data_IF_820323677681
#
_entry.id   IF_820323677681
#
_cell.length_a   1.000
_cell.length_b   1.000
_cell.length_c   1.000
_cell.angle_alpha   90.00
_cell.angle_beta   90.00
_cell.angle_gamma   90.00
#
_symmetry.space_group_name_H-M   'P 1'
#
loop_
_entity.id
_entity.type
_entity.pdbx_description
1 polymer ?
#
# COMPACT_ATOMS: atom_id res chain seq x y z
N UNK A 1 36.97 48.88 -3.58
CA UNK A 1 36.86 48.05 -5.22
C UNK A 1 37.40 47.16 -5.62
N UNK A 2 37.65 45.97 -4.73
CA UNK A 2 37.01 44.57 -4.14
C UNK A 2 36.45 43.96 -5.66
N UNK A 3 37.14 43.01 -5.75
CA UNK A 3 36.79 41.94 -6.56
C UNK A 3 37.29 40.34 -6.67
N UNK A 4 37.50 40.11 -5.02
CA UNK A 4 37.63 39.03 -4.72
C UNK A 4 36.58 38.64 -3.84
N UNK A 5 35.58 37.68 -4.26
CA UNK A 5 35.06 37.06 -3.24
C UNK A 5 33.88 36.48 -4.45
N UNK A 6 34.26 34.83 -5.46
CA UNK A 6 33.78 34.05 -6.33
C UNK A 6 34.61 32.45 -5.98
N UNK A 7 34.97 32.51 -4.70
CA UNK A 7 35.62 31.14 -5.27
C UNK A 7 35.13 30.26 -3.63
N UNK A 8 34.27 31.49 -2.76
CA UNK A 8 34.01 30.55 -0.94
C UNK A 8 32.80 30.20 -1.49
N UNK A 9 31.78 30.28 -2.11
CA UNK A 9 30.41 29.86 -2.64
C UNK A 9 30.71 28.00 -3.36
N UNK A 10 31.89 28.41 -4.00
CA UNK A 10 32.23 26.76 -4.41
C UNK A 10 32.28 25.54 -4.23
N UNK A 11 33.19 25.93 -2.58
CA UNK A 11 33.23 24.93 -1.64
C UNK A 11 32.32 24.92 -0.67
N UNK A 12 31.32 25.26 -0.35
CA UNK A 12 30.16 24.72 0.11
C UNK A 12 29.35 23.83 -0.14
N UNK A 13 29.37 23.89 -1.30
CA UNK A 13 27.98 23.16 -1.76
C UNK A 13 28.56 21.40 -2.32
N UNK A 14 30.06 21.31 -2.33
CA UNK A 14 30.77 20.01 -2.67
C UNK A 14 30.87 18.95 -1.56
N UNK A 15 30.70 19.61 0.33
CA UNK A 15 30.67 18.65 0.97
C UNK A 15 29.26 18.26 1.54
N UNK A 16 28.01 18.95 0.67
CA UNK A 16 26.66 18.07 1.53
C UNK A 16 26.46 16.88 0.96
N UNK A 17 27.32 16.27 -0.30
CA UNK A 17 27.09 15.18 -1.14
C UNK A 17 27.84 13.95 -0.07
N UNK A 18 28.04 13.72 0.49
CA UNK A 18 29.01 12.40 1.00
C UNK A 18 28.36 12.60 2.85
N UNK A 19 27.48 13.40 3.30
CA UNK A 19 26.91 13.28 4.59
C UNK A 19 26.78 12.03 5.02
N UNK A 20 27.16 11.21 5.81
CA UNK A 20 26.61 10.17 6.40
C UNK A 20 27.16 10.31 7.45
N UNK A 21 25.68 9.06 8.67
CA UNK A 21 26.07 9.27 9.84
C UNK A 21 25.61 7.91 10.28
N UNK A 22 25.28 7.70 11.79
CA UNK A 22 24.39 6.08 12.19
C UNK A 22 24.60 6.81 13.74
N UNK A 23 22.94 6.33 13.95
CA UNK A 23 22.84 6.39 15.34
C UNK A 23 22.05 5.01 15.79
N UNK A 24 21.77 4.86 17.35
CA UNK A 24 21.09 4.08 17.74
C UNK A 24 20.13 4.06 18.35
N UNK A 25 18.79 3.63 17.96
CA UNK A 25 17.41 3.97 19.09
C UNK A 25 17.37 3.33 19.55
N UNK A 26 17.28 2.79 20.74
CA UNK A 26 17.07 2.05 21.89
C UNK A 26 15.33 2.05 22.14
N UNK A 27 14.30 0.77 22.12
CA UNK A 27 13.22 0.88 22.63
C UNK A 27 12.98 -0.02 23.51
N UNK A 28 11.81 0.54 24.72
CA UNK A 28 11.73 -0.13 25.47
C UNK A 28 9.90 0.03 25.53
N UNK A 29 9.25 -1.48 25.88
CA UNK A 29 7.42 -0.94 26.35
C UNK A 29 8.17 -1.43 27.96
N UNK A 30 7.18 -0.38 28.64
CA UNK A 30 7.05 -0.21 30.18
C UNK A 30 5.90 -0.75 30.33
N UNK A 31 5.05 -1.41 29.80
CA UNK A 31 4.05 -2.32 30.53
C UNK A 31 4.40 -3.46 30.34
N UNK A 32 3.89 -4.11 31.43
CA UNK A 32 4.09 -5.43 31.89
C UNK A 32 3.57 -6.71 31.23
N UNK A 33 2.70 -6.60 30.46
CA UNK A 33 1.96 -7.53 29.95
C UNK A 33 2.27 -7.56 28.76
N UNK A 34 2.95 -6.80 28.06
CA UNK A 34 3.43 -6.42 26.91
C UNK A 34 5.17 -6.07 26.67
N UNK A 35 6.18 -7.12 26.02
CA UNK A 35 7.48 -6.61 25.73
C UNK A 35 7.64 -7.19 24.11
N UNK A 36 8.22 -5.71 23.87
CA UNK A 36 8.55 -5.69 22.87
C UNK A 36 9.61 -6.22 22.07
N UNK A 37 10.89 -6.66 22.89
CA UNK A 37 11.46 -7.69 22.33
C UNK A 37 11.59 -8.81 22.28
N UNK A 38 10.77 -9.43 22.89
CA UNK A 38 9.51 -10.75 23.20
C UNK A 38 8.81 -10.66 21.73
N UNK A 39 8.22 -9.74 21.43
CA UNK A 39 7.40 -9.48 20.32
C UNK A 39 8.43 -9.89 19.02
N UNK A 40 9.49 -8.72 19.08
CA UNK A 40 10.60 -9.17 18.06
C UNK A 40 11.05 -10.22 17.84
N UNK A 41 11.23 -11.13 18.91
CA UNK A 41 11.79 -13.04 18.84
C UNK A 41 10.80 -13.55 18.16
N UNK A 42 9.79 -13.28 18.24
CA UNK A 42 8.29 -14.20 17.36
C UNK A 42 7.81 -13.46 15.91
N UNK A 43 7.93 -15.04 15.26
CA UNK A 43 7.77 -14.33 13.62
C UNK A 43 7.42 -13.77 13.26
N UNK A 44 5.86 -14.02 13.50
CA UNK A 44 4.51 -13.10 12.89
C UNK A 44 4.38 -11.47 14.32
N UNK A 45 4.85 -11.87 14.97
CA UNK A 45 5.10 -9.98 16.25
C UNK A 45 6.50 -9.55 15.30
N UNK A 46 7.39 -10.11 14.95
CA UNK A 46 8.84 -9.12 14.24
C UNK A 46 8.35 -8.35 13.25
N UNK A 47 7.85 -8.74 12.18
CA UNK A 47 6.69 -8.20 10.86
C UNK A 47 6.15 -6.88 11.16
N UNK A 48 5.30 -7.50 12.39
CA UNK A 48 4.36 -6.09 13.07
C UNK A 48 5.31 -4.80 13.85
N UNK A 49 6.35 -5.33 14.54
CA UNK A 49 7.32 -4.49 15.04
C UNK A 49 8.05 -3.67 13.61
N UNK A 50 8.69 -4.36 12.99
CA UNK A 50 9.28 -3.91 12.03
C UNK A 50 8.14 -2.84 11.48
N UNK A 51 7.31 -2.94 11.17
CA UNK A 51 6.34 -1.93 10.69
C UNK A 51 5.75 -0.91 11.26
N UNK A 52 5.76 -0.94 12.42
CA UNK A 52 5.91 0.39 13.01
C UNK A 52 6.93 0.83 13.37
N UNK A 53 7.73 0.62 13.44
CA UNK A 53 9.19 1.29 13.24
C UNK A 53 9.40 1.93 12.17
N UNK A 54 9.04 1.27 11.36
CA UNK A 54 9.12 1.84 9.40
C UNK A 54 8.19 2.98 9.65
N UNK A 55 7.10 2.94 10.08
CA UNK A 55 6.13 4.13 9.73
C UNK A 55 6.60 4.91 11.36
N UNK A 56 6.86 4.95 12.32
CA UNK A 56 7.45 6.30 12.88
C UNK A 56 8.44 6.97 12.21
N UNK A 57 9.36 6.08 12.15
CA UNK A 57 10.67 6.78 11.39
C UNK A 57 10.09 7.77 10.24
N UNK A 58 9.13 7.20 9.27
CA UNK A 58 8.34 7.91 7.79
C UNK A 58 7.96 9.37 8.37
N UNK A 59 7.68 9.35 9.66
CA UNK A 59 6.21 10.43 9.82
C UNK A 59 7.60 11.10 10.82
N UNK A 60 8.98 10.68 11.63
CA UNK A 60 9.57 11.23 11.43
C UNK A 60 10.66 12.02 10.97
N UNK A 61 10.91 11.36 9.99
CA UNK A 61 11.92 11.98 8.58
C UNK A 61 10.84 12.79 8.07
N UNK A 62 9.89 12.76 7.73
CA UNK A 62 9.04 13.71 6.59
C UNK A 62 9.20 12.57 5.24
N UNK A 63 9.51 11.85 4.96
CA UNK A 63 9.53 10.90 3.93
C UNK A 63 9.93 8.91 3.83
N UNK A 64 10.07 8.73 3.16
CA UNK A 64 10.89 7.48 2.88
C UNK A 64 12.55 7.37 2.53
N UNK A 65 12.96 8.25 2.17
CA UNK A 65 13.70 8.37 1.84
C UNK A 65 14.97 9.44 2.86
N UNK A 66 16.25 9.23 2.36
CA UNK A 66 17.70 9.83 3.52
C UNK A 66 18.04 9.14 4.93
N UNK A 67 17.16 7.92 5.13
CA UNK A 67 17.90 7.52 6.03
C UNK A 67 17.53 5.76 6.04
N UNK A 68 18.43 5.39 5.95
CA UNK A 68 17.97 3.12 6.15
C UNK A 68 18.22 2.44 7.32
N UNK A 69 17.42 1.46 7.90
CA UNK A 69 17.31 0.24 8.78
C UNK A 69 18.36 -0.27 8.83
N UNK A 70 19.97 -0.44 9.39
CA UNK A 70 20.62 -1.39 8.86
C UNK A 70 20.80 -2.54 10.07
N UNK A 71 20.18 -2.53 11.14
CA UNK A 71 20.16 -3.45 11.91
C UNK A 71 18.98 -3.44 13.09
N UNK A 72 18.14 -4.51 13.26
CA UNK A 72 17.79 -4.75 14.59
C UNK A 72 18.34 -5.42 15.40
N UNK A 73 18.37 -5.47 16.71
CA UNK A 73 19.26 -6.33 17.49
C UNK A 73 18.69 -5.89 18.98
N UNK A 74 18.68 -7.35 19.77
CA UNK A 74 18.12 -7.32 21.33
C UNK A 74 19.52 -6.72 21.71
N UNK A 75 18.94 -5.94 22.79
CA UNK A 75 19.66 -5.23 23.33
C UNK A 75 19.34 -5.22 25.12
N UNK A 76 18.58 -6.43 25.20
CA UNK A 76 17.74 -6.27 26.65
C UNK A 76 18.41 -5.63 27.81
N UNK A 77 17.16 -4.98 28.30
CA UNK A 77 15.62 -5.07 28.51
C UNK A 77 15.44 -4.31 27.12
N UNK A 78 16.75 -3.53 26.34
CA UNK A 78 15.57 -2.84 24.88
C UNK A 78 15.67 -3.67 23.51
N UNK A 79 14.86 -3.10 22.34
CA UNK A 79 14.74 -3.36 20.78
C UNK A 79 15.84 -2.02 20.65
N UNK A 80 16.65 -2.65 19.98
CA UNK A 80 18.44 -1.14 19.59
C UNK A 80 18.10 -1.49 18.06
N UNK A 81 17.79 -0.37 17.47
CA UNK A 81 17.48 -0.20 15.80
C UNK A 81 18.74 0.60 15.55
N UNK A 82 19.61 -0.01 14.80
CA UNK A 82 20.57 0.90 14.31
C UNK A 82 19.95 1.43 12.84
N UNK A 83 20.43 3.01 12.79
CA UNK A 83 19.77 3.74 11.70
C UNK A 83 20.92 4.63 10.72
N UNK A 84 21.34 4.21 9.71
CA UNK A 84 22.19 5.38 9.11
C UNK A 84 21.24 6.66 8.48
N UNK A 85 21.73 7.69 8.18
CA UNK A 85 21.52 9.01 8.03
C UNK A 85 22.22 8.83 6.45
N UNK A 86 22.06 9.35 5.31
CA UNK A 86 22.97 9.44 3.94
C UNK A 86 22.38 10.94 3.90
N UNK A 87 21.87 12.12 5.23
CA UNK A 87 21.80 13.18 4.36
C UNK A 87 21.60 13.97 5.62
N UNK A 88 22.15 15.35 5.92
CA UNK A 88 22.26 16.10 6.97
C UNK A 88 20.21 16.74 7.37
N UNK A 89 19.55 17.05 5.81
CA UNK A 89 18.49 17.38 6.63
C UNK A 89 17.72 16.58 7.10
N UNK A 90 17.36 14.91 6.86
CA UNK A 90 16.58 13.82 7.12
C UNK A 90 16.78 14.07 8.56
N UNK A 91 17.95 13.70 8.85
CA UNK A 91 18.37 13.68 10.18
C UNK A 91 18.49 14.67 11.36
N UNK A 92 18.13 15.49 10.51
CA UNK A 92 17.79 17.11 11.77
C UNK A 92 16.25 16.79 11.60
N UNK A 93 15.47 16.55 11.05
CA UNK A 93 14.43 16.46 11.19
C UNK A 93 13.93 15.23 12.04
N UNK A 94 14.38 14.25 12.08
CA UNK A 94 14.14 12.83 12.98
C UNK A 94 14.71 13.53 14.49
N UNK A 95 15.90 14.06 14.45
CA UNK A 95 16.60 14.56 15.93
C UNK A 95 15.31 15.83 16.69
N UNK A 96 14.42 16.51 15.59
CA UNK A 96 13.90 17.75 16.20
C UNK A 96 12.28 16.57 16.59
N UNK A 97 11.52 15.86 15.84
CA UNK A 97 11.01 15.09 16.03
C UNK A 97 11.14 14.50 17.46
N UNK A 98 12.51 13.66 17.50
CA UNK A 98 12.29 12.99 18.64
C UNK A 98 12.68 13.94 19.81
N UNK A 99 13.36 15.29 19.62
CA UNK A 99 13.65 16.33 20.75
C UNK A 99 12.12 16.65 21.56
N UNK A 100 11.29 17.06 20.32
CA UNK A 100 10.25 17.44 21.02
C UNK A 100 8.85 16.77 21.04
N UNK A 101 9.20 14.76 21.15
CA UNK A 101 8.49 13.87 21.87
C UNK A 101 7.61 13.47 20.80
N UNK A 102 7.25 13.91 19.26
CA UNK A 102 6.12 14.26 18.61
C UNK A 102 6.38 12.63 18.11
N UNK A 103 8.16 11.98 18.01
CA UNK A 103 8.55 10.34 17.15
C UNK A 103 7.92 9.73 18.19
N UNK A 104 8.44 9.26 19.88
CA UNK A 104 7.50 8.90 20.75
C UNK A 104 5.39 8.55 20.54
N UNK A 105 5.68 10.03 20.52
CA UNK A 105 4.00 9.72 20.43
C UNK A 105 3.53 9.39 19.41
N UNK A 106 4.01 9.31 18.01
CA UNK A 106 3.95 8.20 16.57
C UNK A 106 3.74 7.11 17.04
N UNK A 107 5.02 6.32 17.85
CA UNK A 107 5.62 5.28 17.93
C UNK A 107 4.40 4.45 18.69
N UNK A 108 3.80 5.22 20.17
CA UNK A 108 2.93 4.60 20.83
C UNK A 108 1.46 4.26 19.85
N UNK A 109 1.12 5.54 19.22
CA UNK A 109 -0.11 5.21 18.32
C UNK A 109 0.01 4.37 17.62
N UNK A 110 1.40 4.24 16.86
CA UNK A 110 1.34 3.27 16.03
C UNK A 110 1.55 1.84 15.94
N UNK A 111 2.17 1.59 17.34
CA UNK A 111 2.41 0.17 18.53
C UNK A 111 1.05 -0.20 19.04
N UNK A 112 0.29 0.51 19.38
CA UNK A 112 -1.39 0.34 20.00
C UNK A 112 -2.13 -0.20 19.08
N UNK A 113 -2.02 0.51 17.77
CA UNK A 113 -2.84 -0.15 16.44
C UNK A 113 -2.34 -1.17 16.29
N UNK A 114 -1.15 -1.73 15.97
CA UNK A 114 -0.57 -2.98 15.13
C UNK A 114 -0.36 -3.88 15.95
N UNK A 115 0.16 -3.58 17.27
CA UNK A 115 0.65 -4.30 18.18
C UNK A 115 -0.40 -5.02 19.22
N UNK A 116 -1.92 -4.31 18.60
CA UNK A 116 -2.55 -4.57 20.03
C UNK A 116 -2.27 -3.92 21.76
N UNK A 117 -1.61 -3.42 21.54
CA UNK A 117 -0.99 -2.51 22.74
C UNK A 117 -2.07 -1.67 23.57
N UNK A 118 -2.29 -1.62 25.17
CA UNK A 118 -3.36 -0.89 25.49
C UNK A 118 -2.84 0.55 25.10
N UNK A 119 -3.88 1.42 25.01
CA UNK A 119 -3.73 2.77 24.64
C UNK A 119 -2.70 3.23 25.26
N UNK A 120 -2.83 3.33 26.50
CA UNK A 120 -1.92 4.20 28.28
C UNK A 120 -0.49 3.77 27.81
N UNK A 121 -0.28 2.64 26.52
CA UNK A 121 0.87 2.04 26.87
C UNK A 121 2.30 3.10 26.41
N UNK A 122 3.22 3.38 27.95
CA UNK A 122 4.55 4.13 27.79
C UNK A 122 5.82 2.99 26.91
N UNK A 123 6.09 4.17 26.18
CA UNK A 123 7.35 3.24 25.67
C UNK A 123 8.26 4.09 25.81
N UNK A 124 9.47 3.81 26.56
CA UNK A 124 10.91 4.45 26.57
C UNK A 124 11.74 4.64 25.58
N UNK A 125 12.41 5.70 24.96
CA UNK A 125 13.10 5.59 23.91
C UNK A 125 14.69 6.33 24.40
N UNK A 126 15.78 5.88 23.57
CA UNK A 126 17.23 6.13 24.00
C UNK A 126 18.01 6.52 22.88
N UNK A 127 18.88 7.26 22.50
CA UNK A 127 19.66 7.58 21.29
C UNK A 127 20.64 8.00 21.89
N UNK A 128 21.61 6.79 21.08
CA UNK A 128 23.20 6.81 21.11
C UNK A 128 23.68 7.75 19.66
N UNK A 129 25.38 8.08 19.47
CA UNK A 129 26.11 7.74 18.47
C UNK A 129 27.32 7.36 19.12
N UNK A 130 27.70 6.20 18.85
CA UNK A 130 29.01 5.25 18.63
C UNK A 130 28.88 5.58 20.99
N UNK A 131 29.42 6.38 21.09
CA UNK A 131 29.72 6.20 22.95
C UNK A 131 28.81 7.06 23.44
N UNK A 132 28.17 8.21 22.55
CA UNK A 132 27.68 9.87 22.84
C UNK A 132 26.51 9.05 23.44
N UNK A 133 25.83 9.50 24.60
CA UNK A 133 23.82 9.31 24.50
C UNK A 133 23.59 10.68 24.04
N UNK A 134 22.78 10.73 22.92
CA UNK A 134 22.20 11.77 22.40
C UNK A 134 21.44 12.67 22.76
N UNK A 135 20.13 11.81 24.49
CA UNK A 135 19.60 12.82 25.13
C UNK A 135 19.76 13.67 26.15
N UNK A 136 21.19 13.96 26.37
CA UNK A 136 21.69 14.71 27.43
C UNK A 136 22.00 15.78 26.25
N UNK A 137 22.08 16.12 25.23
CA UNK A 137 22.58 17.23 24.08
C UNK A 137 21.59 17.59 22.95
N UNK A 138 20.18 16.70 23.38
CA UNK A 138 19.11 17.55 22.19
C UNK A 138 18.79 18.66 22.38
N UNK A 139 19.44 19.44 23.42
CA UNK A 139 18.59 20.79 23.18
C UNK A 139 20.12 21.71 21.91
N UNK A 140 20.99 20.93 21.53
CA UNK A 140 22.07 21.14 20.41
C UNK A 140 21.98 20.54 19.18
N UNK A 141 20.90 20.72 18.34
CA UNK A 141 21.12 19.81 16.75
C UNK A 141 22.30 19.70 16.23
N UNK A 142 22.58 20.81 16.51
CA UNK A 142 24.32 20.47 15.97
C UNK A 142 25.49 20.19 16.23
N UNK A 143 25.46 20.21 17.77
CA UNK A 143 26.49 18.66 18.09
C UNK A 143 25.78 17.65 17.58
N UNK A 144 24.31 17.08 18.15
CA UNK A 144 23.98 15.88 17.71
C UNK A 144 24.78 15.34 16.44
N UNK A 145 24.41 16.30 15.29
CA UNK A 145 24.26 15.88 14.30
C UNK A 145 25.76 15.78 13.97
N UNK A 146 27.05 16.41 14.52
CA UNK A 146 28.61 16.44 15.01
C UNK A 146 28.59 15.09 15.16
N UNK A 147 28.08 14.54 16.41
CA UNK A 147 28.30 12.99 17.09
C UNK A 147 27.87 11.90 16.06
N UNK A 148 26.74 12.23 14.95
CA UNK A 148 26.09 11.28 14.50
C UNK A 148 26.98 11.36 12.97
N UNK A 149 27.73 11.77 13.09
CA UNK A 149 28.53 11.87 11.78
C UNK A 149 29.70 11.26 12.23
N UNK A 150 30.33 11.82 13.25
CA UNK A 150 31.74 10.81 13.70
C UNK A 150 30.83 9.33 14.08
N UNK A 151 30.12 9.31 13.84
CA UNK A 151 29.69 7.75 14.33
C UNK A 151 29.13 7.34 13.08
N UNK A 152 30.62 6.72 12.36
CA UNK A 152 30.03 6.45 10.81
C UNK A 152 29.56 4.76 10.73
N UNK A 153 28.72 4.80 9.75
CA UNK A 153 28.13 3.27 9.42
C UNK A 153 29.09 1.98 9.12
N UNK A 154 29.75 1.30 9.78
CA UNK A 154 30.76 0.40 9.44
C UNK A 154 29.96 -0.95 9.38
N UNK A 155 28.69 -1.20 9.41
CA UNK A 155 27.83 -2.29 8.71
C UNK A 155 27.12 -2.24 7.49
N UNK A 156 27.24 -3.33 6.65
CA UNK A 156 26.15 -3.12 5.78
C UNK A 156 24.80 -3.59 6.07
N UNK A 157 23.14 -3.32 5.74
CA UNK A 157 22.02 -3.67 6.20
C UNK A 157 21.81 -5.13 6.27
N UNK A 158 21.46 -5.62 7.59
CA UNK A 158 21.29 -6.99 7.73
C UNK A 158 20.34 -7.80 6.85
N UNK A 159 20.71 -8.48 6.11
CA UNK A 159 19.38 -9.58 5.10
C UNK A 159 18.07 -9.80 5.55
N UNK A 160 18.29 -9.98 7.22
CA UNK A 160 16.54 -9.83 7.50
C UNK A 160 16.24 -8.26 7.77
N UNK A 161 16.84 -7.26 7.63
CA UNK A 161 15.78 -6.03 7.38
C UNK A 161 15.67 -6.15 6.18
N UNK A 162 16.49 -6.46 5.13
CA UNK A 162 16.49 -6.55 3.67
C UNK A 162 14.84 -7.44 3.34
N UNK A 163 14.60 -8.58 4.22
CA UNK A 163 13.78 -9.61 4.00
C UNK A 163 12.40 -8.36 4.37
N UNK A 164 12.32 -7.95 5.67
CA UNK A 164 11.22 -7.30 6.30
C UNK A 164 11.16 -5.89 5.66
N UNK A 165 11.93 -5.09 4.96
CA UNK A 165 11.82 -4.45 3.85
C UNK A 165 10.93 -4.59 2.18
N UNK A 166 10.74 -6.01 2.14
CA UNK A 166 10.52 -6.39 1.00
C UNK A 166 9.36 -7.03 1.08
N UNK A 167 9.16 -7.44 2.53
CA UNK A 167 7.96 -7.96 2.81
C UNK A 167 7.02 -6.77 3.22
N UNK A 168 7.66 -5.58 3.82
CA UNK A 168 6.76 -4.13 4.21
C UNK A 168 6.26 -3.65 2.40
N UNK A 169 7.03 -3.75 1.71
CA UNK A 169 6.88 -3.23 0.16
C UNK A 169 6.21 -4.21 -0.65
N UNK A 170 6.07 -5.20 -0.27
CA UNK A 170 5.00 -6.15 -0.85
C UNK A 170 3.45 -5.60 0.00
N UNK A 171 3.20 -5.15 0.94
CA UNK A 171 1.87 -4.91 1.97
C UNK A 171 1.57 -3.68 1.08
N UNK A 172 2.46 -2.71 0.91
CA UNK A 172 2.38 -1.46 0.32
C UNK A 172 2.08 -1.61 -1.17
N UNK A 173 2.42 -2.47 -2.23
CA UNK A 173 2.52 -3.04 -3.78
C UNK A 173 1.10 -2.89 -3.47
N UNK A 174 -0.03 -2.48 -4.66
CA UNK A 174 -1.20 -3.24 -5.14
C UNK A 174 -1.06 -4.47 -5.46
N UNK A 175 -0.52 -5.36 -5.50
CA UNK A 175 -0.32 -6.60 -5.66
C UNK A 175 0.47 -6.27 -6.99
N UNK A 176 1.22 -6.22 -7.75
CA UNK A 176 2.57 -6.52 -8.65
C UNK A 176 3.09 -7.72 -8.56
N UNK A 177 2.31 -8.43 -8.35
CA UNK A 177 2.87 -9.87 -8.32
C UNK A 177 3.72 -10.52 -9.20
N UNK A 178 4.98 -10.69 -9.01
CA UNK A 178 5.43 -11.67 -9.98
C UNK A 178 4.45 -12.46 -11.04
N UNK A 179 4.59 -12.35 -12.19
CA UNK A 179 3.97 -13.30 -13.26
C UNK A 179 3.59 -15.10 -12.61
N UNK A 180 2.35 -14.98 -11.89
CA UNK A 180 1.74 -16.11 -11.15
C UNK A 180 0.17 -15.80 -11.34
N UNK A 181 0.14 -16.44 -12.36
CA UNK A 181 -1.15 -16.16 -12.82
C UNK A 181 -2.65 -15.84 -11.85
N UNK A 182 -3.38 -14.68 -12.29
CA UNK A 182 -4.42 -14.43 -12.01
C UNK A 182 -5.66 -15.37 -11.21
N UNK A 183 -5.77 -15.60 -10.20
CA UNK A 183 -6.36 -16.46 -9.24
C UNK A 183 -7.93 -16.81 -10.42
N UNK A 184 -7.55 -17.92 -11.20
CA UNK A 184 -8.67 -17.98 -12.42
C UNK A 184 -10.35 -17.65 -12.35
N UNK A 185 -10.48 -16.97 -10.88
CA UNK A 185 -11.60 -16.30 -10.78
C UNK A 185 -11.83 -15.09 -10.37
N UNK A 186 -10.91 -14.20 -10.93
CA UNK A 186 -11.26 -12.78 -10.86
C UNK A 186 -10.85 -12.24 -12.19
N UNK A 187 -11.37 -10.61 -12.61
CA UNK A 187 -11.03 -9.79 -13.47
C UNK A 187 -10.67 -8.58 -13.33
N UNK A 188 -9.50 -7.89 -14.13
CA UNK A 188 -9.60 -6.55 -13.89
C UNK A 188 -10.58 -5.32 -14.63
N UNK A 189 -11.41 -4.58 -13.97
CA UNK A 189 -12.41 -3.47 -14.39
C UNK A 189 -11.72 -2.20 -13.95
N UNK A 190 -11.74 -1.27 -14.68
CA UNK A 190 -10.56 0.24 -14.12
C UNK A 190 -9.55 0.05 -13.22
N UNK A 191 -8.75 -0.77 -13.67
CA UNK A 191 -7.11 -1.35 -12.74
C UNK A 191 -8.09 -1.62 -11.22
N UNK A 192 -9.18 -2.02 -11.05
CA UNK A 192 -10.06 -2.57 -9.93
C UNK A 192 -9.66 -3.98 -9.95
N UNK A 193 -9.36 -4.80 -8.94
CA UNK A 193 -10.00 -6.30 -9.01
C UNK A 193 -11.08 -6.72 -8.29
N UNK A 194 -12.20 -7.20 -9.61
CA UNK A 194 -13.61 -8.50 -9.20
C UNK A 194 -13.42 -9.29 -9.14
N UNK A 195 -14.16 -10.05 -8.20
CA UNK A 195 -14.46 -11.67 -8.30
C UNK A 195 -15.42 -11.92 -9.70
N UNK A 196 -14.77 -13.10 -10.33
CA UNK A 196 -15.22 -13.66 -12.04
C UNK A 196 -15.94 -14.27 -11.48
N UNK A 197 -17.45 -14.13 -11.10
CA UNK A 197 -18.39 -14.92 -10.23
C UNK A 197 -19.07 -15.33 -11.47
N UNK A 198 -20.03 -17.05 -11.62
CA UNK A 198 -20.95 -17.02 -12.66
C UNK A 198 -22.39 -15.61 -12.35
N UNK A 199 -23.03 -15.38 -13.13
CA UNK A 199 -24.12 -14.55 -13.47
C UNK A 199 -25.21 -15.54 -12.94
N UNK A 200 -25.74 -14.39 -11.89
CA UNK A 200 -27.04 -14.83 -10.64
C UNK A 200 -28.24 -14.21 -11.87
N UNK A 201 -29.72 -14.67 -11.64
CA UNK A 201 -30.68 -14.35 -11.64
C UNK A 201 -30.74 -12.57 -11.06
N UNK A 202 -30.30 -11.79 -10.21
CA UNK A 202 -30.41 -10.74 -10.00
C UNK A 202 -29.57 -9.66 -11.12
N UNK A 203 -28.21 -10.99 -11.13
CA UNK A 203 -27.51 -9.54 -12.53
C UNK A 203 -28.25 -9.45 -13.66
N UNK A 204 -29.22 -10.43 -13.88
CA UNK A 204 -29.78 -10.55 -15.10
C UNK A 204 -31.06 -9.52 -15.09
N UNK A 205 -31.78 -9.21 -13.93
CA UNK A 205 -32.78 -8.51 -13.74
C UNK A 205 -31.99 -6.89 -13.78
N UNK A 206 -30.94 -6.58 -12.93
CA UNK A 206 -29.92 -5.94 -12.90
C UNK A 206 -29.83 -4.91 -14.31
N UNK A 207 -29.10 -6.11 -15.29
CA UNK A 207 -28.73 -5.46 -16.64
C UNK A 207 -29.92 -5.31 -17.54
N UNK A 208 -31.02 -6.20 -17.08
CA UNK A 208 -32.60 -5.86 -18.24
C UNK A 208 -33.30 -3.92 -17.49
N UNK A 209 -32.85 -4.16 -16.55
CA UNK A 209 -33.46 -2.34 -16.09
C UNK A 209 -32.83 -1.81 -16.39
N UNK A 210 -31.45 -1.60 -16.52
CA UNK A 210 -30.09 -0.25 -16.62
C UNK A 210 -30.10 -0.31 -18.43
N UNK A 211 -29.95 -1.76 -19.52
CA UNK A 211 -29.38 -1.27 -20.88
C UNK A 211 -30.32 -0.91 -21.75
N UNK A 212 -31.33 -0.91 -21.40
CA UNK A 212 -32.71 -0.20 -22.44
C UNK A 212 -32.42 -0.69 -23.74
N UNK A 213 -32.11 0.16 -24.90
CA UNK A 213 -32.05 0.10 -26.03
C UNK A 213 -30.46 -0.18 -26.40
N UNK A 214 -29.74 -0.45 -25.89
CA UNK A 214 -28.08 -0.84 -26.24
C UNK A 214 -28.11 -2.52 -26.12
N UNK A 215 -29.14 -3.06 -25.61
CA UNK A 215 -29.45 -4.21 -25.25
C UNK A 215 -28.96 -5.52 -26.27
N UNK A 216 -29.28 -4.78 -27.64
CA UNK A 216 -28.79 -5.53 -28.69
C UNK A 216 -27.35 -5.13 -29.15
N UNK A 217 -27.34 -4.08 -29.02
CA UNK A 217 -25.08 -3.99 -29.21
C UNK A 217 -24.33 -4.55 -28.18
N UNK A 218 -25.51 -4.78 -26.73
CA UNK A 218 -23.99 -6.00 -25.60
C UNK A 218 -24.57 -7.44 -26.12
N UNK A 219 -25.73 -7.50 -27.01
CA UNK A 219 -25.97 -9.06 -27.85
C UNK A 219 -24.92 -9.19 -28.31
N UNK A 220 -24.48 -8.77 -29.33
CA UNK A 220 -23.56 -8.91 -29.99
C UNK A 220 -22.38 -8.82 -30.00
N UNK A 221 -21.77 -8.21 -28.73
CA UNK A 221 -20.35 -8.01 -28.44
C UNK A 221 -20.37 -9.71 -27.99
N UNK A 222 -21.55 -9.88 -27.25
CA UNK A 222 -21.62 -11.32 -26.21
C UNK A 222 -21.88 -12.25 -27.43
N UNK A 223 -22.24 -12.45 -28.97
CA UNK A 223 -22.37 -13.18 -29.37
C UNK A 223 -20.96 -13.81 -29.97
N UNK A 224 -19.78 -12.54 -30.16
CA UNK A 224 -17.99 -13.31 -30.13
C UNK A 224 -18.07 -14.57 -29.43
N UNK A 225 -18.77 -14.47 -28.21
CA UNK A 225 -17.73 -15.65 -27.48
C UNK A 225 -18.97 -16.70 -26.95
N UNK A 226 -20.47 -16.33 -27.70
CA UNK A 226 -21.14 -17.27 -26.95
C UNK A 226 -22.00 -17.77 -28.34
N UNK A 227 -22.24 -19.10 -28.69
CA UNK A 227 -22.55 -19.41 -29.95
C UNK A 227 -24.20 -19.58 -30.12
N UNK A 228 -24.75 -19.30 -28.73
CA UNK A 228 -26.69 -19.54 -28.90
C UNK A 228 -26.94 -17.84 -29.11
N UNK A 229 -25.99 -17.00 -29.39
CA UNK A 229 -26.19 -15.52 -29.29
C UNK A 229 -26.14 -15.25 -31.01
N UNK A 230 -25.73 -16.40 -31.65
CA UNK A 230 -25.16 -16.04 -32.81
C UNK A 230 -26.55 -16.35 -34.17
N UNK A 231 -26.18 -15.61 -35.63
CA UNK A 231 -26.96 -15.29 -36.46
C UNK A 231 -27.90 -14.66 -36.24
N UNK A 232 -29.43 -15.07 -36.58
CA UNK A 232 -30.95 -14.31 -36.03
C UNK A 232 -31.22 -14.38 -34.62
N UNK A 233 -30.46 -14.84 -34.29
CA UNK A 233 -31.26 -15.18 -32.68
C UNK A 233 -31.35 -13.76 -31.86
N UNK A 234 -30.43 -13.06 -32.24
CA UNK A 234 -30.93 -11.34 -31.33
C UNK A 234 -31.91 -11.06 -32.14
N UNK A 235 -32.00 -10.93 -33.21
CA UNK A 235 -33.43 -10.73 -34.09
C UNK A 235 -34.58 -11.33 -33.46
N UNK A 236 -34.53 -12.68 -33.88
CA UNK A 236 -35.66 -13.20 -33.20
C UNK A 236 -35.99 -12.97 -31.99
N UNK A 237 -35.07 -12.76 -31.28
CA UNK A 237 -35.81 -12.44 -29.55
C UNK A 237 -36.31 -10.59 -29.41
N UNK A 238 -35.79 -10.03 -30.35
CA UNK A 238 -36.67 -8.73 -31.00
C UNK A 238 -37.57 -8.45 -31.21
N UNK A 239 -37.69 -9.72 -32.37
CA UNK A 239 -39.32 -9.82 -32.94
C UNK A 239 -40.40 -10.85 -31.90
N UNK A 240 -39.81 -11.32 -31.09
CA UNK A 240 -40.69 -12.32 -30.21
C UNK A 240 -41.21 -11.57 -28.86
N UNK A 241 -40.10 -10.67 -28.72
CA UNK A 241 -40.64 -10.04 -27.35
C UNK A 241 -40.71 -8.64 -27.52
N UNK A 242 -40.89 -8.02 -28.92
CA UNK A 242 -41.30 -6.75 -29.05
C UNK A 242 -42.48 -6.40 -28.49
N UNK A 243 -43.60 -7.15 -28.10
CA UNK A 243 -45.14 -6.26 -27.17
C UNK A 243 -44.74 -6.39 -25.87
N UNK A 244 -43.67 -7.08 -25.38
CA UNK A 244 -43.50 -7.09 -23.91
C UNK A 244 -42.30 -5.73 -23.47
N UNK A 245 -41.47 -5.45 -24.23
CA UNK A 245 -40.88 -4.21 -24.32
C UNK A 245 -39.37 -4.35 -24.08
N UNK A 246 -38.59 -3.29 -23.94
CA UNK A 246 -37.10 -3.64 -24.20
C UNK A 246 -36.47 -4.18 -23.04
N UNK A 247 -37.38 -4.05 -21.57
CA UNK A 247 -36.57 -5.05 -20.25
C UNK A 247 -36.91 -6.14 -20.91
N UNK A 248 -38.08 -6.96 -21.32
CA UNK A 248 -37.94 -8.60 -21.42
C UNK A 248 -36.81 -8.93 -22.17
N UNK A 249 -36.95 -8.06 -23.67
CA UNK A 249 -35.75 -8.47 -24.76
C UNK A 249 -34.41 -8.14 -23.89
N UNK A 250 -34.33 -7.73 -23.16
CA UNK A 250 -32.98 -7.70 -22.62
C UNK A 250 -32.66 -8.96 -21.39
N UNK A 251 -33.91 -9.34 -20.62
CA UNK A 251 -33.96 -10.08 -19.60
C UNK A 251 -33.79 -11.43 -20.71
N UNK A 252 -34.70 -11.88 -21.62
CA UNK A 252 -34.42 -12.59 -22.29
C UNK A 252 -33.22 -13.29 -23.12
N UNK A 253 -32.32 -11.91 -23.29
CA UNK A 253 -31.19 -12.20 -23.88
C UNK A 253 -30.61 -12.51 -23.02
N UNK A 254 -30.25 -11.95 -21.79
CA UNK A 254 -29.05 -12.70 -20.50
C UNK A 254 -29.54 -14.22 -19.99
N UNK A 255 -30.68 -14.43 -19.94
CA UNK A 255 -31.57 -15.90 -20.04
C UNK A 255 -31.26 -16.77 -20.82
N UNK A 256 -30.93 -16.50 -22.09
CA UNK A 256 -30.34 -17.46 -23.03
C UNK A 256 -28.97 -16.93 -22.94
N UNK A 257 -28.50 -16.59 -22.82
CA UNK A 257 -26.63 -16.62 -22.44
C UNK A 257 -26.44 -17.27 -21.31
N UNK A 258 -27.02 -17.12 -20.32
CA UNK A 258 -26.63 -17.99 -19.06
C UNK A 258 -27.27 -19.23 -19.19
N UNK A 259 -28.28 -19.78 -19.72
CA UNK A 259 -28.71 -21.19 -20.54
C UNK A 259 -27.86 -21.39 -21.28
N UNK A 260 -27.14 -20.88 -21.99
CA UNK A 260 -26.10 -21.34 -23.24
C UNK A 260 -25.10 -21.95 -22.73
N UNK A 261 -24.37 -21.21 -21.97
CA UNK A 261 -22.92 -20.99 -20.84
C UNK A 261 -23.08 -21.47 -19.73
N UNK A 262 -23.85 -21.75 -19.11
CA UNK A 262 -24.28 -22.42 -17.52
C UNK A 262 -22.79 -21.83 -16.80
N UNK A 263 -22.00 -22.30 -16.16
CA UNK A 263 -20.78 -22.10 -15.51
C UNK A 263 -19.88 -21.06 -15.97
N UNK A 264 -19.89 -21.12 -17.53
CA UNK A 264 -19.33 -20.32 -17.89
C UNK A 264 -19.77 -18.68 -18.57
N UNK A 265 -21.28 -18.57 -18.35
CA UNK A 265 -21.98 -17.25 -17.92
C UNK A 265 -21.47 -16.49 -16.96
N UNK A 266 -19.99 -16.11 -17.19
CA UNK A 266 -18.63 -15.07 -15.63
C UNK A 266 -19.68 -13.63 -16.02
N UNK A 267 -19.36 -12.87 -14.99
CA UNK A 267 -19.32 -11.66 -14.61
C UNK A 267 -18.68 -10.78 -15.77
N UNK A 268 -16.97 -11.13 -15.88
CA UNK A 268 -16.09 -10.90 -16.54
C UNK A 268 -16.91 -10.44 -17.95
N UNK A 269 -17.53 -11.78 -18.91
CA UNK A 269 -17.59 -11.53 -19.80
C UNK A 269 -18.95 -10.64 -20.47
N UNK A 270 -19.47 -10.26 -18.83
CA UNK A 270 -20.95 -9.46 -19.32
C UNK A 270 -20.04 -8.00 -19.52
N UNK A 271 -19.26 -7.76 -18.48
CA UNK A 271 -18.49 -6.69 -18.21
C UNK A 271 -17.31 -6.09 -19.67
N UNK A 272 -16.87 -7.20 -19.83
CA UNK A 272 -15.90 -6.86 -21.27
C UNK A 272 -16.75 -6.50 -22.66
N UNK A 273 -18.05 -7.21 -22.12
CA UNK A 273 -19.35 -6.54 -23.57
C UNK A 273 -19.36 -5.33 -23.67
N UNK A 274 -19.95 -4.88 -22.24
CA UNK A 274 -20.41 -3.91 -21.85
C UNK A 274 -19.30 -2.62 -22.11
N UNK A 275 -17.90 -2.64 -21.71
CA UNK A 275 -16.86 -1.62 -21.67
C UNK A 275 -16.60 -2.14 -23.80
N UNK A 276 -16.60 -3.32 -23.95
CA UNK A 276 -17.00 -2.89 -26.01
C UNK A 276 -18.14 -1.60 -26.49
N UNK A 277 -19.09 -2.07 -25.37
CA UNK A 277 -20.03 -1.42 -26.17
C UNK A 277 -20.32 -0.31 -25.96
N UNK A 278 -19.46 0.31 -24.98
CA UNK A 278 -19.21 1.59 -24.49
C UNK A 278 -20.35 2.18 -23.30
N UNK A 279 -20.50 1.11 -22.41
CA UNK A 279 -21.35 1.12 -21.21
C UNK A 279 -20.70 1.44 -20.08
N UNK A 280 -19.38 1.69 -19.91
CA UNK A 280 -18.78 1.81 -18.56
C UNK A 280 -19.68 1.89 -17.32
N UNK A 281 -20.78 2.69 -17.68
CA UNK A 281 -21.61 3.55 -16.20
C UNK A 281 -22.65 1.89 -15.70
N UNK A 282 -23.17 0.84 -17.09
CA UNK A 282 -23.58 -0.41 -17.14
C UNK A 282 -22.74 -1.15 -16.10
N UNK A 283 -21.59 -1.11 -16.42
CA UNK A 283 -20.61 -2.10 -16.09
C UNK A 283 -20.37 -1.74 -14.43
N UNK A 284 -20.26 -0.15 -14.20
CA UNK A 284 -20.42 0.18 -12.61
C UNK A 284 -21.41 -0.16 -11.82
N UNK A 285 -22.47 -0.11 -12.62
CA UNK A 285 -24.03 -0.89 -11.50
C UNK A 285 -23.83 -1.98 -11.40
N UNK A 286 -23.36 -2.69 -12.19
CA UNK A 286 -23.14 -4.03 -12.53
C UNK A 286 -21.75 -4.85 -11.28
N UNK A 287 -21.36 -3.97 -10.99
CA UNK A 287 -20.23 -4.38 -10.26
C UNK A 287 -20.45 -3.54 -8.94
N UNK A 288 -21.45 -2.98 -8.53
CA UNK A 288 -21.94 -2.42 -7.41
C UNK A 288 -21.31 -0.84 -7.11
N UNK A 289 -20.36 -0.67 -7.93
CA UNK A 289 -19.66 0.94 -7.57
C UNK A 289 -20.63 1.62 -7.70
N UNK A 290 -20.68 2.78 -6.26
CA UNK A 290 -21.57 3.77 -6.70
C UNK A 290 -20.82 4.76 -7.31
N UNK A 291 -21.70 5.82 -7.97
CA UNK A 291 -20.89 6.87 -8.66
C UNK A 291 -20.56 7.88 -7.55
N UNK A 292 -19.23 8.57 -7.80
CA UNK A 292 -19.00 9.41 -7.03
C UNK A 292 -19.50 10.61 -8.18
N UNK A 293 -20.36 11.16 -6.70
CA UNK A 293 -21.16 12.36 -6.91
C UNK A 293 -19.82 13.61 -7.40
#
# INVERSE_FOLDING_TARGET
MDYMDDKSQSVRHADERLWTGCVVLFLRCCDPSADLLALYKDQRGKFSVFKVIKLTLTDAVGGLEGYEILKLHDADPFLGVELKFMATGPCRQFLESYACGSLRQSLTQHASRLLILPEDVTLETQLKAGTQILDQCLQDTELCLGHIHQSQPVRLRDDEITQLEQQLHSSYAPSSCPPQEVPRNCFLFQKRPFDDRPLTPADQQRFAAHVGRDWKRVGRALQKNCRALKGPAIDNLAYEYEREGLYEQAYQLMGRFIQAEGRSAKLSRLISALEESKLTHLAEIMLGIQPKE
#
